data_IF_758795925835
#
_entry.id   IF_758795925835
#
_cell.length_a   1.000
_cell.length_b   1.000
_cell.length_c   1.000
_cell.angle_alpha   90.00
_cell.angle_beta   90.00
_cell.angle_gamma   90.00
#
_symmetry.space_group_name_H-M   'P 1'
#
loop_
_entity.id
_entity.type
_entity.pdbx_description
1 polymer ?
#
# COMPACT_ATOMS: atom_id res chain seq x y z
N UNK A 1 4.30 -10.99 -6.15
CA UNK A 1 4.65 -10.73 -4.91
C UNK A 1 5.40 -11.24 -4.10
N UNK A 2 5.72 -12.19 -3.88
CA UNK A 2 7.42 -12.76 -3.03
C UNK A 2 8.43 -12.18 -3.25
N UNK A 3 8.97 -12.39 -4.76
CA UNK A 3 9.78 -11.71 -4.84
C UNK A 3 10.36 -10.58 -4.61
N UNK A 4 9.42 -9.66 -4.79
CA UNK A 4 9.31 -8.41 -4.21
C UNK A 4 9.57 -8.03 -2.49
N UNK A 5 8.77 -8.86 -1.99
CA UNK A 5 8.80 -8.97 0.01
C UNK A 5 10.30 -9.09 -0.29
N UNK A 6 11.10 -9.88 -0.94
CA UNK A 6 12.05 -10.93 -0.43
C UNK A 6 13.15 -9.64 -0.75
N UNK A 7 13.01 -9.26 -1.98
CA UNK A 7 14.72 -7.68 -2.52
C UNK A 7 14.08 -6.87 -1.38
N UNK A 8 12.74 -7.06 -1.14
CA UNK A 8 13.05 -5.37 0.20
C UNK A 8 13.57 -5.39 1.11
N UNK A 9 13.61 -6.74 1.57
CA UNK A 9 14.24 -7.22 3.01
C UNK A 9 15.54 -7.44 2.19
N UNK A 10 15.91 -8.11 1.66
CA UNK A 10 17.73 -8.66 1.49
C UNK A 10 18.38 -7.29 0.70
N UNK A 11 17.84 -6.78 -0.11
CA UNK A 11 18.92 -5.34 -0.42
C UNK A 11 19.35 -4.69 0.38
N UNK A 12 18.45 -3.85 1.55
CA UNK A 12 19.27 -3.26 2.26
C UNK A 12 20.30 -4.01 3.74
N UNK A 13 19.93 -4.96 3.20
CA UNK A 13 20.87 -5.55 4.23
C UNK A 13 22.31 -6.31 3.49
N UNK A 14 22.11 -6.28 2.44
CA UNK A 14 22.75 -6.56 1.60
C UNK A 14 24.39 -5.43 1.65
N UNK A 15 23.27 -4.26 1.15
CA UNK A 15 24.32 -3.04 1.19
C UNK A 15 24.76 -2.49 2.40
N UNK A 16 24.01 -2.49 3.85
CA UNK A 16 24.83 -2.51 4.92
C UNK A 16 26.26 -3.53 5.41
N UNK A 17 26.03 -4.61 4.74
CA UNK A 17 27.08 -5.86 4.83
C UNK A 17 27.78 -5.26 4.00
N UNK A 18 28.10 -4.86 2.78
CA UNK A 18 29.38 -4.62 1.76
C UNK A 18 29.83 -3.51 2.47
N UNK A 19 29.13 -2.19 3.03
CA UNK A 19 29.70 -1.03 4.01
C UNK A 19 30.05 -1.62 5.17
N UNK A 20 30.18 -2.35 5.36
CA UNK A 20 30.75 -3.40 6.88
C UNK A 20 32.35 -3.25 6.50
N UNK A 21 32.01 -4.08 4.99
CA UNK A 21 33.70 -4.76 4.63
C UNK A 21 34.79 -3.75 5.21
N UNK A 22 34.54 -2.50 4.88
CA UNK A 22 36.12 -1.79 4.95
C UNK A 22 36.31 -1.65 6.39
N UNK A 23 34.93 -1.93 7.04
CA UNK A 23 35.41 -1.32 8.70
C UNK A 23 36.09 -2.61 9.18
N UNK A 24 36.42 -3.52 8.30
CA UNK A 24 36.65 -4.99 9.30
C UNK A 24 35.32 -5.52 9.61
N UNK A 25 34.04 -5.31 9.19
CA UNK A 25 32.97 -6.64 9.43
C UNK A 25 32.22 -6.07 10.62
N UNK A 26 31.09 -6.89 11.00
CA UNK A 26 30.29 -6.33 12.13
C UNK A 26 30.76 -6.13 13.73
N UNK A 27 32.13 -7.07 13.73
CA UNK A 27 32.58 -7.08 14.93
C UNK A 27 32.26 -8.31 15.87
N UNK A 28 32.76 -8.66 16.51
CA UNK A 28 32.72 -9.90 17.59
C UNK A 28 32.44 -9.96 18.75
N UNK A 29 32.31 -8.58 19.76
CA UNK A 29 32.20 -8.69 20.65
C UNK A 29 30.56 -7.88 21.16
N UNK A 30 30.10 -8.46 22.83
CA UNK A 30 28.78 -8.08 22.49
C UNK A 30 27.68 -6.60 22.35
N UNK A 31 29.04 -5.75 22.95
CA UNK A 31 28.66 -3.99 22.77
C UNK A 31 28.61 -3.94 20.99
N UNK A 32 29.67 -4.28 20.64
CA UNK A 32 29.64 -3.77 18.64
C UNK A 32 28.43 -4.39 17.92
N UNK A 33 28.56 -5.79 18.18
CA UNK A 33 27.84 -5.95 17.64
C UNK A 33 25.86 -6.20 17.81
N UNK A 34 25.95 -5.72 19.57
CA UNK A 34 24.70 -4.78 19.43
C UNK A 34 24.24 -3.27 19.33
N UNK A 35 25.66 -3.06 18.22
CA UNK A 35 25.51 -1.74 18.13
C UNK A 35 25.15 -1.99 16.70
N UNK A 36 26.16 -2.33 15.93
CA UNK A 36 25.35 -3.11 14.41
C UNK A 36 24.12 -3.40 14.22
N UNK A 37 23.84 -4.29 14.90
CA UNK A 37 22.70 -4.96 14.87
C UNK A 37 21.11 -3.35 15.22
N UNK A 38 21.65 -2.74 16.35
CA UNK A 38 20.58 -1.52 15.83
C UNK A 38 20.66 -0.62 14.55
N UNK A 39 21.84 -0.57 14.03
CA UNK A 39 22.16 0.23 13.11
C UNK A 39 21.48 -0.56 11.52
N UNK A 40 21.73 -1.88 11.65
CA UNK A 40 21.55 -2.51 10.23
C UNK A 40 19.45 -2.85 10.48
N UNK A 41 18.82 -3.39 11.78
CA UNK A 41 17.46 -3.21 12.07
C UNK A 41 16.68 -1.68 11.90
N UNK A 42 17.31 -0.49 11.74
CA UNK A 42 16.88 0.77 11.82
C UNK A 42 17.18 0.88 10.20
N UNK A 43 18.39 0.89 9.38
CA UNK A 43 18.14 1.18 8.07
C UNK A 43 16.91 -0.11 7.21
N UNK A 44 17.04 -1.27 7.40
CA UNK A 44 15.72 -1.93 7.23
C UNK A 44 14.41 -1.34 7.18
N UNK A 45 14.12 -1.30 8.81
CA UNK A 45 12.97 -0.89 9.09
C UNK A 45 12.78 0.39 8.62
N UNK A 46 13.78 1.52 8.37
CA UNK A 46 13.21 2.54 7.44
C UNK A 46 13.47 2.17 6.19
N UNK A 47 13.99 1.98 4.92
CA UNK A 47 13.93 1.68 3.74
C UNK A 47 12.46 0.65 3.43
N UNK A 48 12.03 -0.46 4.81
CA UNK A 48 10.65 -0.86 4.33
C UNK A 48 9.42 0.23 4.26
N UNK A 49 9.61 1.26 5.24
CA UNK A 49 8.82 2.63 5.37
C UNK A 49 9.23 3.49 4.40
N UNK A 50 9.66 3.45 3.59
CA UNK A 50 9.71 4.40 2.74
C UNK A 50 8.95 3.53 1.43
N UNK A 51 9.54 2.12 1.33
CA UNK A 51 8.70 1.91 -0.22
C UNK A 51 7.14 1.35 0.33
N UNK A 52 6.59 1.73 1.68
CA UNK A 52 5.47 1.38 2.15
C UNK A 52 4.98 2.47 1.64
N UNK A 53 5.65 3.74 2.12
CA UNK A 53 5.10 5.45 1.87
C UNK A 53 4.49 5.71 0.13
N UNK A 54 5.56 4.96 -0.38
CA UNK A 54 5.65 4.90 -1.98
C UNK A 54 4.37 4.47 -2.84
N UNK A 55 4.54 3.21 -1.95
CA UNK A 55 3.59 1.92 -1.92
C UNK A 55 1.72 3.13 -2.12
N UNK A 56 1.76 3.45 -0.85
CA UNK A 56 0.42 4.03 -0.73
C UNK A 56 0.31 5.51 -1.65
N UNK A 57 0.96 5.99 -2.31
CA UNK A 57 1.15 6.62 -3.60
C UNK A 57 0.27 6.05 -5.04
N UNK A 58 0.25 5.16 -5.10
CA UNK A 58 -0.58 3.87 -6.04
C UNK A 58 0.12 5.05 -7.24
N UNK A 59 1.26 4.93 -7.75
CA UNK A 59 1.32 5.21 -8.82
C UNK A 59 1.93 3.60 -10.14
N UNK A 60 0.67 4.43 -11.37
CA UNK A 60 0.69 3.48 -12.47
C UNK A 60 1.79 2.21 -12.11
N UNK A 61 2.98 2.87 -12.81
CA UNK A 61 4.21 2.25 -13.28
C UNK A 61 4.38 1.20 -12.49
N UNK A 62 4.22 1.15 -11.07
CA UNK A 62 4.31 0.55 -9.71
C UNK A 62 3.21 -0.82 -9.71
N UNK A 63 1.99 0.05 -9.79
CA UNK A 63 0.78 -1.06 -9.90
C UNK A 63 1.37 -2.14 -11.32
N UNK A 64 2.09 -1.53 -12.27
CA UNK A 64 2.04 -2.60 -13.41
C UNK A 64 3.49 -3.25 -13.48
N UNK A 65 4.70 -3.23 -12.57
CA UNK A 65 6.02 -3.73 -12.23
C UNK A 65 5.02 -4.82 -11.21
N UNK A 66 4.05 -4.69 -10.19
CA UNK A 66 3.75 -5.92 -9.25
C UNK A 66 3.11 -6.68 -9.56
N UNK A 67 1.90 -5.84 -10.44
CA UNK A 67 1.08 -7.53 -11.41
C UNK A 67 -0.33 -6.63 -11.10
N UNK A 68 -0.69 -5.30 -10.19
CA UNK A 68 -1.72 -4.95 -10.19
C UNK A 68 -2.06 -4.30 -9.04
N UNK A 69 -2.76 -4.03 -9.09
CA UNK A 69 -3.26 -3.20 -7.17
C UNK A 69 -3.15 -3.68 -6.24
N UNK A 70 -3.79 -5.10 -6.26
CA UNK A 70 -4.35 -6.33 -5.19
C UNK A 70 -2.49 -6.72 -4.82
N UNK A 71 -1.44 -6.96 -5.54
CA UNK A 71 -0.76 -7.28 -5.26
C UNK A 71 0.25 -5.84 -4.62
N UNK A 72 -0.04 -4.68 -5.40
CA UNK A 72 0.60 -3.82 -4.41
C UNK A 72 -0.01 -3.37 -2.86
N UNK A 73 -1.07 -3.80 -2.41
CA UNK A 73 -1.66 -4.29 -1.31
C UNK A 73 -1.32 -4.91 -0.71
N UNK A 74 -1.20 -5.83 -0.94
CA UNK A 74 -0.61 -7.22 -0.49
C UNK A 74 0.58 -6.98 0.63
N UNK A 75 1.84 -6.51 -0.48
CA UNK A 75 3.03 -5.93 -0.22
C UNK A 75 2.94 -4.91 0.98
N UNK A 76 2.63 -3.70 0.46
CA UNK A 76 2.29 -2.63 1.64
C UNK A 76 1.90 -3.62 2.61
N UNK A 77 0.81 -4.20 3.16
CA UNK A 77 0.51 -5.10 4.19
C UNK A 77 1.32 -6.02 5.15
N UNK A 78 2.21 -6.51 4.10
CA UNK A 78 3.63 -7.69 4.72
C UNK A 78 4.61 -6.79 5.06
N UNK A 79 5.30 -6.04 4.30
CA UNK A 79 6.26 -5.51 4.34
C UNK A 79 5.69 -4.00 5.80
N UNK A 80 4.86 -4.03 5.67
CA UNK A 80 4.38 -2.72 6.99
C UNK A 80 4.49 -3.54 8.44
N UNK A 81 3.62 -4.97 8.29
CA UNK A 81 4.17 -6.13 9.71
C UNK A 81 5.34 -6.25 9.60
N UNK A 82 6.09 -6.50 8.77
CA UNK A 82 7.67 -6.30 9.03
C UNK A 82 8.03 -5.44 9.67
N UNK A 83 8.06 -4.12 9.00
CA UNK A 83 8.65 -2.97 9.53
C UNK A 83 8.54 -2.42 11.08
N UNK A 84 7.00 -2.98 11.56
CA UNK A 84 6.43 -3.02 13.06
C UNK A 84 6.97 -4.09 13.55
N UNK A 85 7.26 -4.86 13.13
CA UNK A 85 8.59 -6.17 13.97
C UNK A 85 9.70 -6.01 13.95
N UNK A 86 10.21 -4.70 12.96
CA UNK A 86 11.77 -4.47 12.86
C UNK A 86 12.00 -3.24 13.91
N UNK A 87 10.78 -2.49 13.89
CA UNK A 87 10.97 -1.19 15.25
C UNK A 87 10.93 -2.18 16.49
N UNK A 88 10.02 -2.85 16.64
CA UNK A 88 9.77 -3.59 18.03
C UNK A 88 11.54 -4.21 18.29
N UNK A 89 11.99 -4.94 17.41
CA UNK A 89 13.17 -5.38 17.74
C UNK A 89 14.48 -4.48 18.37
N UNK A 90 14.29 -3.23 17.04
CA UNK A 90 15.31 -2.35 16.96
C UNK A 90 15.08 -1.83 18.86
N UNK A 91 13.74 -0.95 18.97
CA UNK A 91 13.84 -0.70 20.59
C UNK A 91 14.37 -2.10 21.34
N UNK A 92 13.97 -2.82 21.18
CA UNK A 92 14.26 -3.50 22.06
C UNK A 92 15.62 -4.16 22.80
N UNK A 93 16.54 -4.16 21.45
CA UNK A 93 18.14 -4.00 21.73
C UNK A 93 18.72 -2.79 21.88
N UNK A 94 17.76 -1.55 21.82
CA UNK A 94 18.46 -0.32 22.53
C UNK A 94 18.16 -0.08 24.28
N UNK A 95 16.78 -1.01 24.72
CA UNK A 95 16.69 -0.60 26.22
C UNK A 95 16.84 -2.18 26.89
N UNK A 96 17.02 -3.40 26.39
CA UNK A 96 17.17 -4.36 26.87
C UNK A 96 18.18 -4.53 27.52
N UNK A 97 19.40 -4.01 27.11
CA UNK A 97 21.05 -4.44 27.35
C UNK A 97 21.01 -3.43 28.41
N UNK A 98 20.22 -1.81 28.22
CA UNK A 98 20.22 -1.07 29.49
C UNK A 98 20.17 -1.41 30.33
N UNK A 99 19.26 -2.64 30.24
CA UNK A 99 18.20 -2.83 31.72
C UNK A 99 19.31 -3.79 32.54
N UNK A 100 19.31 -4.90 31.20
CA UNK A 100 20.39 -5.90 32.02
C UNK A 100 21.84 -5.33 32.71
N UNK A 101 22.69 -4.18 31.85
CA UNK A 101 23.68 -3.69 32.70
C UNK A 101 23.40 -2.88 34.26
N UNK A 102 21.83 -2.24 34.12
CA UNK A 102 21.39 -1.41 35.20
C UNK A 102 21.44 -2.56 36.21
N UNK A 103 20.91 -3.38 36.30
CA UNK A 103 20.51 -4.90 37.11
C UNK A 103 22.08 -5.95 37.25
N UNK A 104 23.13 -5.06 37.03
CA UNK A 104 24.65 -5.67 37.06
C UNK A 104 24.91 -7.34 36.87
N UNK A 105 23.71 -7.69 35.58
CA UNK A 105 23.97 -8.60 34.46
C UNK A 105 24.52 -8.97 33.51
N UNK A 106 25.14 -7.09 32.94
CA UNK A 106 26.10 -7.28 31.94
C UNK A 106 27.38 -5.65 32.54
N UNK A 107 28.28 -5.86 32.13
CA UNK A 107 29.38 -4.89 32.41
C UNK A 107 29.57 -3.95 30.82
N UNK A 108 29.10 -2.40 31.43
CA UNK A 108 29.78 -1.41 30.31
C UNK A 108 30.70 -1.60 29.91
N UNK A 109 31.39 -1.41 28.80
CA UNK A 109 32.73 -1.05 28.23
C UNK A 109 32.79 0.66 29.12
N UNK A 110 33.91 0.92 29.72
CA UNK A 110 34.69 2.31 29.76
C UNK A 110 34.31 3.52 28.68
N UNK A 111 33.03 4.29 29.18
CA UNK A 111 33.86 5.48 27.90
C UNK A 111 35.24 6.02 27.62
N UNK A 112 35.40 5.35 25.88
CA UNK A 112 36.70 6.05 26.01
C UNK A 112 36.46 7.97 25.44
N UNK A 113 37.45 8.42 26.31
CA UNK A 113 37.79 9.95 26.46
C UNK A 113 37.65 10.30 24.96
N UNK A 114 38.10 10.01 24.02
CA UNK A 114 38.06 10.49 23.14
C UNK A 114 37.22 9.86 21.87
N UNK A 115 36.03 10.08 21.99
CA UNK A 115 35.22 9.69 21.35
C UNK A 115 35.51 10.60 20.20
N UNK A 116 35.29 11.10 18.79
CA UNK A 116 35.58 11.96 17.63
C UNK A 116 33.86 12.73 17.65
N UNK A 117 34.35 13.88 17.87
CA UNK A 117 32.82 14.83 17.44
C UNK A 117 32.55 14.43 16.09
N UNK A 118 30.82 14.39 16.38
CA UNK A 118 30.44 13.67 15.51
C UNK A 118 29.02 14.66 14.56
N UNK A 119 28.90 15.10 13.48
CA UNK A 119 28.79 15.94 12.46
C UNK A 119 27.56 16.37 13.06
N UNK A 120 26.57 15.81 13.38
CA UNK A 120 25.47 15.97 14.64
C UNK A 120 25.15 15.61 15.80
N UNK A 121 26.40 16.04 16.47
CA UNK A 121 26.26 15.76 18.07
C UNK A 121 25.37 16.69 18.46
N UNK A 122 25.24 17.72 18.33
CA UNK A 122 24.12 18.57 19.11
C UNK A 122 22.34 17.73 18.84
N UNK A 123 22.60 17.52 18.13
CA UNK A 123 20.89 16.93 17.56
C UNK A 123 20.90 15.44 18.27
N UNK A 124 21.59 14.84 18.72
CA UNK A 124 21.55 13.64 18.71
C UNK A 124 20.58 12.95 19.93
N UNK A 125 20.74 13.72 21.05
CA UNK A 125 20.06 13.50 22.09
C UNK A 125 18.37 13.63 21.53
N UNK A 126 18.06 14.74 21.17
CA UNK A 126 16.64 15.08 20.25
C UNK A 126 16.45 13.68 19.52
N UNK A 127 17.49 13.45 18.37
CA UNK A 127 16.79 12.71 17.77
C UNK A 127 16.94 11.15 18.17
N UNK A 128 17.30 10.67 19.10
CA UNK A 128 17.05 9.66 20.21
C UNK A 128 15.56 9.51 20.70
N UNK A 129 15.25 10.67 21.56
CA UNK A 129 14.20 11.02 21.84
C UNK A 129 12.89 10.79 20.90
N UNK A 130 12.84 11.55 19.93
CA UNK A 130 11.84 11.22 18.92
C UNK A 130 12.00 10.10 18.41
N UNK A 131 12.81 9.40 18.53
CA UNK A 131 12.96 7.84 17.84
C UNK A 131 12.24 7.28 18.74
N UNK A 132 12.61 7.11 19.64
CA UNK A 132 11.95 6.55 21.09
C UNK A 132 10.45 6.99 20.86
N UNK A 133 9.63 7.93 20.95
CA UNK A 133 8.26 8.56 21.01
C UNK A 133 7.59 7.82 19.34
N UNK A 134 8.53 7.66 18.24
CA UNK A 134 7.83 7.54 17.36
C UNK A 134 7.50 6.18 17.32
N UNK A 135 8.36 5.20 18.01
CA UNK A 135 8.73 3.62 17.77
C UNK A 135 7.80 3.18 18.45
N UNK A 136 6.96 3.97 19.75
CA UNK A 136 5.88 3.88 20.31
C UNK A 136 4.72 3.96 19.59
N UNK A 137 4.35 5.17 19.10
CA UNK A 137 3.45 5.10 18.22
C UNK A 137 3.32 4.04 16.87
N UNK A 138 4.73 4.23 15.99
CA UNK A 138 3.91 3.42 15.15
C UNK A 138 3.87 1.77 15.49
N UNK A 139 4.48 1.03 16.69
CA UNK A 139 3.91 0.19 16.91
C UNK A 139 2.31 -0.17 17.52
N UNK A 140 2.38 1.19 18.32
CA UNK A 140 0.75 0.97 18.43
C UNK A 140 -0.23 1.34 17.38
N UNK A 141 0.20 1.86 16.48
CA UNK A 141 -0.46 1.94 15.25
C UNK A 141 -0.38 0.91 14.17
N UNK A 142 0.55 0.23 13.99
CA UNK A 142 0.73 -1.08 13.58
C UNK A 142 -0.26 -2.36 14.34
N UNK A 143 -0.35 -2.25 15.79
CA UNK A 143 -1.16 -3.28 16.50
C UNK A 143 -2.73 -3.30 16.27
N UNK A 144 -3.04 -1.63 15.97
CA UNK A 144 -4.05 -0.94 16.03
C UNK A 144 -4.40 -1.70 14.39
N UNK A 145 -3.60 -1.33 13.47
CA UNK A 145 -4.27 -1.88 12.41
C UNK A 145 -4.45 -3.57 11.99
N UNK A 146 -3.76 -4.32 13.09
CA UNK A 146 -4.01 -5.45 12.64
C UNK A 146 -5.35 -6.03 13.91
N UNK A 147 -6.09 -5.09 14.12
CA UNK A 147 -7.27 -5.46 15.31
C UNK A 147 -8.90 -5.46 14.33
N UNK A 148 -9.03 -6.57 13.97
CA UNK A 148 -10.25 -6.53 13.00
C UNK A 148 -11.60 -5.74 13.63
N UNK A 149 -11.77 -5.94 15.12
CA UNK A 149 -12.70 -5.23 15.58
C UNK A 149 -12.98 -3.16 15.35
N UNK A 150 -11.74 -2.59 15.12
CA UNK A 150 -11.57 -1.59 15.10
C UNK A 150 -12.31 -1.00 13.74
N UNK A 151 -13.45 -0.17 13.53
CA UNK A 151 -13.78 0.04 12.48
C UNK A 151 -13.19 0.78 11.30
N UNK A 152 -13.22 0.18 9.84
CA UNK A 152 -12.60 1.03 9.07
C UNK A 152 -12.41 2.72 9.26
N UNK A 153 -13.21 3.33 9.14
CA UNK A 153 -13.32 4.84 8.90
C UNK A 153 -12.52 5.45 10.26
N UNK A 154 -12.09 4.78 11.76
CA UNK A 154 -11.25 4.93 12.66
C UNK A 154 -9.69 4.44 12.32
N UNK A 155 -9.70 3.45 11.82
CA UNK A 155 -8.86 2.49 11.18
C UNK A 155 -7.65 3.67 10.28
N UNK A 156 -8.54 4.32 8.83
CA UNK A 156 -8.31 5.25 8.09
C UNK A 156 -7.85 6.47 8.49
N UNK A 157 -8.26 6.92 9.17
CA UNK A 157 -7.77 8.38 10.18
C UNK A 157 -6.54 7.84 10.58
N UNK A 158 -6.61 7.03 11.30
CA UNK A 158 -5.14 6.73 12.29
C UNK A 158 -3.85 6.57 11.49
N UNK A 159 -4.17 5.78 10.36
CA UNK A 159 -3.24 5.50 9.50
C UNK A 159 -2.63 6.67 8.43
N UNK A 160 -3.20 7.95 8.48
CA UNK A 160 -2.93 8.75 7.68
C UNK A 160 -1.96 9.38 8.09
N UNK A 161 -1.22 9.12 9.50
CA UNK A 161 -0.42 9.57 10.37
C UNK A 161 0.92 8.94 9.87
N UNK A 162 1.14 8.03 9.08
CA UNK A 162 2.03 7.39 8.92
C UNK A 162 3.08 7.94 7.78
N UNK A 163 2.40 9.14 6.96
CA UNK A 163 3.48 9.35 5.99
C UNK A 163 4.17 10.84 6.86
N UNK A 164 3.62 11.03 7.70
CA UNK A 164 4.19 12.00 8.77
C UNK A 164 5.19 11.93 10.31
N UNK A 165 4.48 10.42 10.08
CA UNK A 165 5.77 9.92 10.99
C UNK A 165 7.17 9.24 10.22
N UNK A 166 6.73 8.82 8.72
CA UNK A 166 7.96 8.57 7.87
C UNK A 166 9.17 9.93 8.11
N UNK A 167 8.27 11.27 7.72
CA UNK A 167 9.02 12.26 7.84
C UNK A 167 9.95 12.77 8.90
N UNK A 168 9.13 12.53 10.12
CA UNK A 168 9.82 12.59 11.53
C UNK A 168 11.33 11.30 11.82
N UNK A 169 10.89 10.32 11.26
CA UNK A 169 11.86 9.05 10.83
C UNK A 169 12.98 9.37 10.87
N UNK A 170 13.09 10.45 9.49
CA UNK A 170 13.88 10.71 8.75
C UNK A 170 14.96 11.61 9.30
N UNK A 171 14.01 12.44 10.23
CA UNK A 171 15.29 12.93 11.46
C UNK A 171 16.04 12.32 12.14
N UNK A 172 15.69 11.46 12.51
CA UNK A 172 15.95 10.35 13.57
C UNK A 172 16.94 9.33 12.96
N UNK A 173 16.80 8.81 11.53
CA UNK A 173 18.04 7.99 10.67
C UNK A 173 19.17 8.85 10.10
N UNK A 174 19.05 9.84 9.76
CA UNK A 174 19.90 10.50 9.25
C UNK A 174 20.87 10.99 10.37
N UNK A 175 20.38 11.73 11.76
CA UNK A 175 21.14 12.29 12.39
C UNK A 175 21.82 11.23 13.70
N UNK A 176 21.47 10.14 13.19
CA UNK A 176 22.30 8.81 14.12
C UNK A 176 23.00 7.98 12.97
N UNK A 177 22.58 8.22 12.32
CA UNK A 177 23.47 6.99 11.05
C UNK A 177 25.17 7.61 11.54
N UNK A 178 25.62 6.54 11.79
CA UNK A 178 27.31 6.79 12.63
C UNK A 178 28.38 7.04 10.90
N UNK A 179 28.75 7.67 11.37
CA UNK A 179 29.86 8.96 10.76
C UNK A 179 30.81 7.97 9.43
N UNK A 180 30.88 6.90 9.73
CA UNK A 180 31.65 5.77 8.95
C UNK A 180 30.72 5.44 7.83
N UNK A 181 29.79 5.30 8.30
CA UNK A 181 28.73 5.08 7.00
C UNK A 181 28.27 5.77 6.15
N UNK A 182 28.29 7.42 6.09
CA UNK A 182 28.19 8.27 4.93
C UNK A 182 28.70 8.20 3.77
N UNK A 183 30.04 7.94 3.80
CA UNK A 183 30.53 8.14 2.23
C UNK A 183 30.37 6.68 2.01
N UNK A 184 30.27 5.61 2.27
CA UNK A 184 29.83 4.63 1.84
C UNK A 184 28.07 4.24 1.36
N UNK A 185 28.05 2.96 0.42
CA UNK A 185 26.54 2.65 0.28
C UNK A 185 25.25 3.05 0.72
N UNK A 186 25.78 2.57 2.18
CA UNK A 186 24.48 2.42 3.50
C UNK A 186 24.35 4.07 3.52
N UNK A 187 24.99 4.90 3.80
CA UNK A 187 24.74 6.14 3.43
C UNK A 187 24.18 6.70 2.20
N UNK A 188 24.21 6.30 1.18
CA UNK A 188 23.97 6.96 -0.51
C UNK A 188 22.08 6.27 -0.19
N UNK A 189 22.12 4.97 0.35
CA UNK A 189 20.85 4.11 0.34
C UNK A 189 19.78 4.61 1.62
N UNK A 190 20.68 5.40 2.60
CA UNK A 190 19.52 6.43 3.63
C UNK A 190 18.85 7.20 2.76
N UNK A 191 20.08 7.86 2.23
CA UNK A 191 19.58 9.24 1.80
C UNK A 191 18.43 9.07 0.31
N UNK A 192 18.32 8.43 -0.31
CA UNK A 192 17.94 7.78 -1.50
C UNK A 192 16.39 7.51 -0.87
N UNK A 193 16.56 6.52 0.26
CA UNK A 193 14.97 6.10 1.16
C UNK A 193 14.57 7.25 1.87
N UNK A 194 14.96 8.42 2.03
CA UNK A 194 14.53 9.84 2.59
C UNK A 194 14.03 10.17 1.21
N UNK A 195 14.73 10.17 0.18
CA UNK A 195 14.19 11.14 -0.61
C UNK A 195 12.79 10.68 -1.50
N UNK A 196 12.91 9.18 -1.65
CA UNK A 196 11.84 8.51 -2.40
C UNK A 196 10.71 8.96 -1.05
N UNK A 197 10.81 8.42 0.27
CA UNK A 197 9.88 8.25 1.05
C UNK A 197 9.27 9.67 1.91
N UNK A 198 9.95 10.45 1.79
CA UNK A 198 9.51 12.02 2.08
C UNK A 198 8.59 12.67 0.81
N UNK A 199 9.09 12.64 -0.07
CA UNK A 199 8.29 12.97 -1.28
C UNK A 199 7.13 12.37 -1.73
N UNK A 200 6.94 11.10 -1.86
CA UNK A 200 5.83 10.10 -1.68
C UNK A 200 5.22 10.58 -0.56
N UNK A 201 5.68 10.90 0.85
CA UNK A 201 5.19 11.17 2.17
C UNK A 201 4.25 12.35 1.96
N UNK A 202 5.01 13.67 1.65
CA UNK A 202 4.54 15.21 1.05
C UNK A 202 3.37 15.01 -0.04
N UNK A 203 3.23 14.17 -0.62
CA UNK A 203 1.95 14.20 -1.96
C UNK A 203 1.05 13.39 -1.30
N UNK A 204 1.12 12.19 -0.37
CA UNK A 204 -0.35 12.20 0.32
C UNK A 204 -0.59 13.19 1.38
N UNK A 205 -0.02 13.68 1.86
CA UNK A 205 -0.12 14.48 2.99
C UNK A 205 -1.04 15.86 2.26
N UNK A 206 -0.54 16.46 0.89
CA UNK A 206 -0.83 17.54 0.00
C UNK A 206 -1.71 16.76 -0.85
N UNK A 207 -2.02 16.16 -1.21
CA UNK A 207 -3.10 15.25 -1.95
C UNK A 207 -2.74 15.24 -3.05
N UNK A 208 -1.61 15.61 -3.51
CA UNK A 208 -0.72 15.41 -5.20
C UNK A 208 -0.57 14.08 -5.46
N UNK A 209 -0.39 13.12 -4.79
CA UNK A 209 -0.62 11.50 -5.11
C UNK A 209 -1.80 11.28 -5.73
N UNK A 210 -3.18 11.65 -5.39
CA UNK A 210 -4.30 11.50 -6.12
C UNK A 210 -4.76 12.01 -7.40
N UNK A 211 -3.90 13.55 -7.47
CA UNK A 211 -4.24 14.52 -8.48
C UNK A 211 -4.35 13.87 -9.82
N UNK A 212 -5.20 13.92 -11.16
CA UNK A 212 -5.13 13.66 -12.02
C UNK A 212 -5.47 12.26 -12.25
N UNK A 213 -6.02 11.77 -10.89
CA UNK A 213 -6.63 10.39 -10.99
C UNK A 213 -8.38 10.30 -10.75
N UNK A 214 -8.74 11.45 -11.17
CA UNK A 214 -10.05 11.40 -10.24
C UNK A 214 -10.85 11.96 -12.14
N UNK A 215 -12.05 11.25 -12.20
CA UNK A 215 -13.13 11.66 -13.27
C UNK A 215 -14.28 11.99 -12.44
N UNK A 216 -15.01 12.96 -12.72
CA UNK A 216 -16.65 12.78 -11.96
C UNK A 216 -17.48 12.74 -13.48
N UNK A 217 -18.71 12.97 -12.76
CA UNK A 217 -19.93 11.99 -13.95
C UNK A 217 -21.21 12.39 -12.77
N UNK A 218 -22.47 12.13 -13.63
CA UNK A 218 -23.73 11.61 -12.73
C UNK A 218 -24.44 10.77 -13.17
N UNK A 219 -25.02 10.03 -12.02
CA UNK A 219 -25.96 8.38 -12.38
C UNK A 219 -27.23 9.18 -13.33
N UNK A 220 -27.13 8.31 -14.44
CA UNK A 220 -28.01 8.33 -15.24
C UNK A 220 -29.43 7.46 -15.20
N UNK A 221 -29.05 6.05 -14.60
CA UNK A 221 -30.11 5.06 -14.87
C UNK A 221 -29.36 4.57 -13.68
N UNK A 222 -30.59 3.49 -13.09
CA UNK A 222 -30.39 2.56 -11.68
C UNK A 222 -31.45 1.70 -11.76
N UNK A 223 -31.19 -0.03 -11.57
CA UNK A 223 -31.96 -0.73 -12.14
C UNK A 223 -31.88 -2.01 -10.39
N UNK A 224 -32.47 -1.71 -9.83
CA UNK A 224 -32.50 -2.90 -8.63
C UNK A 224 -33.10 -3.82 -8.20
N UNK A 225 -32.42 -4.92 -8.22
CA UNK A 225 -33.29 -5.82 -8.21
C UNK A 225 -33.19 -6.21 -7.17
N UNK A 226 -34.35 -7.88 -6.80
CA UNK A 226 -34.49 -8.29 -5.30
C UNK A 226 -33.59 -9.16 -4.84
N UNK A 227 -32.44 -9.21 -5.22
CA UNK A 227 -31.72 -10.28 -4.40
C UNK A 227 -30.33 -9.33 -3.89
N UNK A 228 -31.12 -7.51 -3.57
CA UNK A 228 -29.98 -6.32 -2.97
C UNK A 228 -28.59 -6.28 -4.01
N UNK A 229 -29.30 -6.42 -5.22
CA UNK A 229 -27.79 -6.02 -6.35
C UNK A 229 -28.71 -4.82 -6.73
N UNK A 230 -27.90 -3.70 -7.31
CA UNK A 230 -28.25 -2.83 -7.78
C UNK A 230 -27.05 -2.13 -8.91
N UNK A 231 -27.45 -2.31 -10.31
CA UNK A 231 -27.09 -2.08 -11.33
C UNK A 231 -26.96 -0.13 -11.50
N UNK A 232 -25.74 0.51 -11.54
CA UNK A 232 -25.81 1.70 -11.74
C UNK A 232 -25.10 2.02 -12.87
N UNK A 233 -26.17 2.83 -13.74
CA UNK A 233 -25.35 3.31 -15.14
C UNK A 233 -24.98 5.15 -15.07
N UNK A 234 -23.86 5.46 -15.18
CA UNK A 234 -23.51 7.00 -14.91
C UNK A 234 -22.59 7.34 -16.03
N UNK A 235 -22.92 8.24 -16.33
CA UNK A 235 -22.30 9.15 -17.72
C UNK A 235 -21.43 10.11 -16.83
N UNK A 236 -20.06 10.00 -17.77
CA UNK A 236 -18.61 10.83 -17.26
C UNK A 236 -18.95 12.05 -17.98
N UNK A 237 -18.45 13.22 -17.47
CA UNK A 237 -18.60 14.51 -17.52
C UNK A 237 -17.76 15.00 -18.60
N UNK A 238 -16.41 13.81 -18.97
CA UNK A 238 -15.38 14.15 -20.07
C UNK A 238 -15.46 12.63 -20.80
N UNK A 239 -14.61 12.63 -21.55
CA UNK A 239 -13.92 11.37 -22.59
C UNK A 239 -12.58 11.14 -22.47
N UNK A 240 -12.14 11.45 -21.07
CA UNK A 240 -10.93 11.31 -21.04
C UNK A 240 -10.64 9.89 -20.33
N UNK A 241 -11.46 9.20 -20.02
CA UNK A 241 -11.77 7.96 -19.58
C UNK A 241 -11.42 6.91 -20.09
N UNK A 242 -10.34 6.38 -19.73
CA UNK A 242 -10.04 4.81 -20.81
C UNK A 242 -10.13 3.90 -19.63
N UNK A 243 -10.66 2.48 -19.99
CA UNK A 243 -10.51 1.30 -19.15
C UNK A 243 -10.54 0.16 -20.17
N UNK A 244 -10.16 -0.72 -19.59
CA UNK A 244 -10.33 -2.32 -20.41
C UNK A 244 -11.21 -3.18 -19.25
N UNK A 245 -11.97 -3.81 -20.14
CA UNK A 245 -12.86 -4.85 -19.32
C UNK A 245 -11.84 -6.05 -18.63
N UNK A 246 -13.17 -5.66 -17.11
CA UNK A 246 -12.52 -6.57 -15.80
C UNK A 246 -11.04 -5.90 -15.05
N UNK A 247 -11.55 -4.88 -15.19
CA UNK A 247 -10.48 -3.11 -14.53
C UNK A 247 -11.85 -3.20 -13.29
N UNK A 248 -11.13 -2.69 -12.59
CA UNK A 248 -12.33 -1.64 -11.34
C UNK A 248 -11.58 -0.28 -11.00
N UNK A 249 -12.63 0.56 -10.23
CA UNK A 249 -12.24 1.62 -10.03
C UNK A 249 -12.65 1.89 -8.66
N UNK A 250 -12.23 3.08 -7.76
CA UNK A 250 -12.83 3.28 -6.56
C UNK A 250 -13.60 4.75 -6.85
N UNK A 251 -15.48 4.34 -6.33
CA UNK A 251 -16.46 4.89 -7.01
C UNK A 251 -16.64 6.02 -5.55
N UNK A 252 -16.73 7.09 -5.44
CA UNK A 252 -17.34 7.75 -4.39
C UNK A 252 -19.07 8.92 -4.90
N UNK A 253 -19.79 8.13 -4.35
CA UNK A 253 -21.59 8.61 -4.66
C UNK A 253 -21.25 9.80 -3.86
N UNK A 254 -22.29 10.51 -4.15
CA UNK A 254 -23.07 11.71 -3.56
C UNK A 254 -22.94 11.76 -1.65
N UNK A 255 -23.58 10.40 -1.81
CA UNK A 255 -24.17 9.77 -0.49
C UNK A 255 -23.55 8.71 0.45
N UNK A 256 -22.28 9.32 0.31
CA UNK A 256 -21.34 7.76 0.44
C UNK A 256 -20.14 8.71 1.16
N UNK A 257 -19.72 8.38 2.57
CA UNK A 257 -18.38 9.45 3.06
C UNK A 257 -17.05 8.21 2.11
N UNK A 258 -16.75 7.48 1.82
CA UNK A 258 -15.95 6.90 1.58
C UNK A 258 -15.74 6.13 -0.05
N UNK A 259 -14.73 6.29 -0.74
CA UNK A 259 -14.57 5.85 -2.34
C UNK A 259 -14.47 4.13 -2.16
N UNK A 260 -15.44 3.66 -2.49
CA UNK A 260 -15.57 1.82 -2.61
C UNK A 260 -15.13 1.16 -4.05
N UNK A 261 -14.38 0.55 -4.06
CA UNK A 261 -13.89 -0.56 -5.11
C UNK A 261 -15.23 -1.39 -5.89
N UNK A 262 -15.39 -0.67 -6.85
CA UNK A 262 -16.80 -1.45 -8.22
C UNK A 262 -15.79 -1.95 -9.03
N UNK A 263 -15.91 -3.47 -9.55
CA UNK A 263 -15.84 -3.91 -10.85
C UNK A 263 -16.36 -2.58 -12.11
N UNK A 264 -15.64 -2.48 -12.76
CA UNK A 264 -16.88 -2.40 -14.19
C UNK A 264 -17.74 -2.99 -14.96
N UNK A 265 -18.41 -2.76 -14.87
CA UNK A 265 -19.61 -3.82 -15.93
C UNK A 265 -19.96 -3.54 -17.12
N UNK A 266 -19.69 -2.03 -17.63
CA UNK A 266 -19.89 -1.73 -19.41
C UNK A 266 -18.88 -2.12 -19.84
N UNK A 267 -18.91 -1.94 -21.32
CA UNK A 267 -17.77 -1.94 -22.31
C UNK A 267 -17.03 -0.36 -22.38
N UNK A 268 -15.96 -1.03 -22.76
CA UNK A 268 -14.75 0.39 -23.10
C UNK A 268 -15.09 1.00 -24.22
N UNK A 269 -16.44 0.86 -24.56
CA UNK A 269 -16.65 1.06 -26.54
C UNK A 269 -17.05 2.80 -26.50
N UNK A 270 -17.97 3.27 -25.47
CA UNK A 270 -18.08 4.57 -25.16
C UNK A 270 -17.38 4.98 -23.89
N UNK A 271 -16.24 5.69 -23.72
CA UNK A 271 -15.73 6.58 -22.56
C UNK A 271 -16.37 7.29 -21.83
N UNK A 272 -17.81 7.85 -22.34
CA UNK A 272 -18.83 8.66 -21.24
C UNK A 272 -19.90 7.52 -20.65
N UNK A 273 -19.79 6.58 -20.86
CA UNK A 273 -20.89 5.71 -20.20
C UNK A 273 -20.11 4.30 -18.88
N UNK A 274 -20.67 4.47 -17.91
CA UNK A 274 -19.78 3.24 -16.83
C UNK A 274 -20.45 2.52 -16.33
N UNK A 275 -20.78 1.18 -16.11
CA UNK A 275 -21.31 0.79 -15.03
C UNK A 275 -21.03 -0.19 -13.95
N UNK A 276 -21.55 -0.25 -13.13
CA UNK A 276 -21.28 -0.81 -11.79
C UNK A 276 -22.23 -2.10 -11.30
N UNK A 277 -22.14 -3.05 -10.59
CA UNK A 277 -23.18 -3.94 -10.50
C UNK A 277 -23.05 -4.05 -8.78
N UNK A 278 -23.30 -3.65 -8.05
CA UNK A 278 -23.15 -3.49 -6.43
C UNK A 278 -24.68 -4.08 -5.85
N UNK A 279 -23.57 -5.11 -4.64
CA UNK A 279 -24.30 -5.65 -3.73
C UNK A 279 -23.96 -5.29 -2.68
N UNK A 280 -25.26 -5.39 -1.29
CA UNK A 280 -25.40 -4.92 -0.57
C UNK A 280 -24.81 -5.93 0.26
N UNK A 281 -23.70 -5.16 0.97
CA UNK A 281 -22.72 -6.35 2.05
C UNK A 281 -22.78 -5.65 3.27
N UNK A 282 -23.22 -4.01 3.56
CA UNK A 282 -22.78 -3.65 4.60
C UNK A 282 -23.20 -1.66 4.65
N UNK A 283 -22.79 -1.26 5.46
CA UNK A 283 -24.14 0.01 5.85
C UNK A 283 -23.48 0.80 4.59
N UNK A 284 -22.50 1.08 4.29
CA UNK A 284 -22.34 2.25 3.13
C UNK A 284 -23.28 1.67 2.22
N UNK A 285 -22.81 0.44 1.62
CA UNK A 285 -23.90 -0.12 0.32
C UNK A 285 -25.26 -0.01 0.76
N UNK A 286 -25.49 -0.74 1.47
CA UNK A 286 -27.32 -0.15 2.21
C UNK A 286 -27.82 0.92 2.04
N UNK A 287 -27.14 1.75 2.41
CA UNK A 287 -27.33 3.43 2.41
C UNK A 287 -27.12 3.56 0.91
N UNK A 288 -26.38 3.01 0.02
CA UNK A 288 -26.55 4.05 -1.13
C UNK A 288 -27.92 3.13 -2.15
N UNK A 289 -27.97 1.71 -2.33
CA UNK A 289 -29.14 1.09 -2.28
C UNK A 289 -30.55 2.03 -1.84
N UNK A 290 -30.71 2.39 -0.57
CA UNK A 290 -31.45 3.48 -0.07
C UNK A 290 -32.00 5.16 -0.69
N UNK A 291 -30.59 5.40 -0.71
CA UNK A 291 -30.33 6.86 -1.46
C UNK A 291 -29.95 7.18 -2.46
N UNK A 292 -29.21 6.44 -3.20
CA UNK A 292 -28.98 6.87 -4.34
C UNK A 292 -29.96 7.23 -5.75
N UNK A 293 -29.62 8.37 -5.79
CA UNK A 293 -31.08 8.65 -6.74
C UNK A 293 -30.48 9.00 -8.28
N UNK A 294 -31.07 9.19 -9.30
CA UNK A 294 -30.47 9.45 -10.95
C UNK A 294 -30.36 10.71 -10.43
N UNK A 295 -29.37 11.25 -11.21
CA UNK A 295 -28.92 12.89 -11.07
C UNK A 295 -27.81 12.96 -10.31
N UNK A 296 -27.34 12.23 -9.28
CA UNK A 296 -26.60 12.38 -8.08
C UNK A 296 -25.20 11.98 -8.88
N UNK A 297 -24.14 12.96 -8.18
CA UNK A 297 -23.12 13.32 -8.80
C UNK A 297 -22.26 12.10 -7.98
N UNK A 298 -20.87 11.85 -8.37
CA UNK A 298 -20.12 10.90 -8.65
C UNK A 298 -18.84 11.48 -8.69
N UNK A 299 -17.53 10.42 -8.31
CA UNK A 299 -16.05 10.72 -8.59
C UNK A 299 -16.05 9.13 -8.67
N UNK A 300 -14.77 9.12 -9.52
CA UNK A 300 -14.12 8.35 -10.30
C UNK A 300 -12.54 7.66 -9.88
N UNK A 301 -11.74 7.79 -9.50
CA UNK A 301 -10.72 6.92 -9.14
C UNK A 301 -10.04 5.70 -9.94
N UNK A 302 -9.14 5.82 -10.49
CA UNK A 302 -8.61 4.62 -11.70
C UNK A 302 -8.82 4.90 -13.03
N UNK A 303 -9.25 3.87 -13.59
CA UNK A 303 -8.98 2.39 -13.42
C UNK A 303 -7.94 1.97 -12.84
N UNK A 304 -8.53 0.76 -12.19
CA UNK A 304 -6.91 0.00 -11.67
C UNK A 304 -7.44 -1.51 -12.04
N UNK A 305 -6.78 -2.68 -11.85
CA UNK A 305 -6.51 -3.84 -12.04
C UNK A 305 -6.13 -4.49 -12.82
N UNK A 306 -6.00 -5.59 -13.02
CA UNK A 306 -5.04 -6.45 -14.85
C UNK A 306 -5.90 -7.90 -14.36
N UNK A 307 -6.75 -8.10 -14.05
CA UNK A 307 -7.76 -9.18 -14.41
C UNK A 307 -8.43 -8.54 -15.84
N UNK A 308 -7.07 -9.39 -17.04
CA UNK A 308 -7.67 -8.71 -18.60
C UNK A 308 -7.57 -10.18 -19.10
N UNK A 309 -8.93 -10.33 -20.39
CA UNK A 309 -8.91 -11.13 -20.69
C UNK A 309 -8.05 -11.25 -22.37
N UNK A 310 -7.05 -10.82 -21.64
CA UNK A 310 -5.90 -10.90 -22.97
C UNK A 310 -4.96 -12.53 -22.82
N UNK A 311 -5.30 -12.74 -24.26
CA UNK A 311 -4.06 -13.72 -24.98
C UNK A 311 -4.15 -15.15 -23.86
N UNK A 312 -5.18 -15.76 -24.25
CA UNK A 312 -5.56 -17.62 -24.24
C UNK A 312 -4.99 -18.20 -25.35
N UNK A 313 -4.32 -18.90 -26.11
CA UNK A 313 -4.39 -19.59 -27.55
C UNK A 313 -4.93 -20.77 -27.19
N UNK A 314 -5.46 -20.88 -26.41
CA UNK A 314 -6.50 -22.07 -25.77
C UNK A 314 -7.92 -21.86 -25.35
N UNK A 315 -9.14 -22.63 -25.16
CA UNK A 315 -10.11 -22.79 -24.39
C UNK A 315 -10.00 -22.13 -22.93
N UNK A 316 -11.41 -20.88 -23.13
CA UNK A 316 -11.38 -20.12 -21.60
C UNK A 316 -12.17 -20.79 -20.85
N UNK A 317 -12.04 -20.72 -19.67
CA UNK A 317 -13.34 -21.33 -18.74
C UNK A 317 -13.24 -20.04 -17.80
N UNK A 318 -14.30 -19.47 -17.85
CA UNK A 318 -14.69 -18.24 -16.97
C UNK A 318 -15.98 -18.76 -15.42
N UNK A 319 -15.47 -18.13 -14.61
CA UNK A 319 -16.39 -18.62 -13.64
C UNK A 319 -16.17 -17.70 -12.52
N UNK A 320 -18.04 -16.97 -12.62
CA UNK A 320 -18.75 -15.80 -12.17
C UNK A 320 -19.45 -16.08 -11.09
N UNK A 321 -19.56 -15.31 -9.60
CA UNK A 321 -20.63 -15.77 -8.70
C UNK A 321 -21.13 -14.49 -8.31
N UNK A 322 -22.34 -14.59 -8.01
CA UNK A 322 -23.18 -13.11 -7.96
C UNK A 322 -22.70 -11.96 -8.42
N UNK A 323 -22.16 -10.69 -8.11
CA UNK A 323 -21.54 -9.54 -8.49
C UNK A 323 -20.41 -9.41 -9.21
N UNK A 324 -19.85 -10.87 -8.85
CA UNK A 324 -18.28 -11.10 -9.23
C UNK A 324 -18.42 -11.35 -10.65
N UNK A 325 -19.77 -11.25 -11.39
CA UNK A 325 -19.76 -11.51 -12.94
C UNK A 325 -19.88 -10.02 -13.67
N UNK A 326 -19.62 -9.07 -13.15
CA UNK A 326 -19.34 -7.77 -13.99
C UNK A 326 -18.33 -7.88 -14.62
N UNK A 327 -17.17 -8.20 -14.07
CA UNK A 327 -15.84 -8.24 -14.81
C UNK A 327 -16.30 -8.87 -16.56
N UNK A 328 -16.82 -9.78 -16.70
CA UNK A 328 -17.22 -10.79 -17.32
C UNK A 328 -18.47 -9.75 -18.06
N UNK A 329 -19.24 -9.62 -17.83
CA UNK A 329 -20.27 -8.56 -18.67
C UNK A 329 -20.01 -7.29 -19.37
N UNK A 330 -18.85 -6.79 -18.91
CA UNK A 330 -17.94 -6.10 -19.28
C UNK A 330 -17.42 -6.49 -20.75
N UNK A 331 -16.81 -7.55 -20.56
CA UNK A 331 -16.18 -8.33 -21.67
C UNK A 331 -16.75 -8.78 -22.55
N UNK A 332 -17.86 -9.32 -22.08
CA UNK A 332 -19.33 -9.64 -23.15
C UNK A 332 -19.83 -8.80 -24.00
N UNK A 333 -19.87 -7.39 -23.69
CA UNK A 333 -20.20 -6.51 -24.03
C UNK A 333 -19.39 -5.88 -24.86
N UNK A 334 -18.63 -5.87 -24.83
CA UNK A 334 -17.02 -5.43 -25.74
C UNK A 334 -16.92 -6.02 -26.39
N UNK A 335 -17.05 -7.73 -26.61
CA UNK A 335 -17.00 -8.92 -27.62
C UNK A 335 -18.28 -8.40 -28.47
N UNK A 336 -19.47 -8.15 -28.26
CA UNK A 336 -20.61 -7.90 -28.69
C UNK A 336 -20.53 -6.80 -29.64
N UNK A 337 -19.94 -5.53 -28.93
CA UNK A 337 -19.59 -4.51 -29.94
C UNK A 337 -18.49 -4.02 -30.54
N UNK A 338 -17.25 -5.24 -30.78
CA UNK A 338 -16.26 -5.41 -31.79
C UNK A 338 -16.54 -7.53 -32.25
N UNK A 339 -17.00 -7.52 -32.45
CA UNK A 339 -17.17 -9.14 -33.56
C UNK A 339 -15.79 -9.11 -33.94
N UNK A 340 -14.82 -8.62 -34.72
CA UNK A 340 -13.53 -8.93 -35.04
C UNK A 340 -12.50 -8.86 -33.60
N UNK A 341 -12.64 -8.40 -32.55
CA UNK A 341 -12.32 -8.91 -31.21
C UNK A 341 -12.48 -10.40 -30.75
N UNK A 342 -13.62 -11.30 -31.08
CA UNK A 342 -13.45 -12.78 -30.95
C UNK A 342 -12.69 -13.40 -31.85
N UNK A 343 -11.95 -14.15 -31.32
CA UNK A 343 -11.01 -14.99 -31.91
C UNK A 343 -11.52 -16.37 -32.03
N UNK A 344 -12.48 -16.31 -32.97
CA UNK A 344 -12.97 -17.27 -33.94
C UNK A 344 -12.77 -18.76 -33.33
N UNK A 345 -11.43 -19.15 -32.99
CA UNK A 345 -11.21 -20.92 -32.57
C UNK A 345 -10.96 -21.19 -30.97
N UNK A 346 -11.18 -20.51 -30.03
CA UNK A 346 -11.37 -20.49 -28.80
C UNK A 346 -12.23 -21.10 -27.93
N UNK A 347 -12.93 -22.08 -28.11
CA UNK A 347 -14.32 -22.45 -26.72
C UNK A 347 -14.05 -21.48 -25.55
N UNK A 348 -14.95 -20.51 -25.32
CA UNK A 348 -15.52 -19.84 -24.23
C UNK A 348 -16.88 -21.10 -23.18
N UNK A 349 -16.12 -20.98 -21.98
CA UNK A 349 -17.14 -22.20 -21.19
C UNK A 349 -17.44 -21.14 -20.04
N UNK A 350 -18.49 -20.39 -20.09
CA UNK A 350 -18.94 -19.33 -18.76
C UNK A 350 -19.70 -20.08 -17.89
N UNK A 351 -19.50 -20.36 -16.70
CA UNK A 351 -19.95 -20.63 -15.32
C UNK A 351 -20.37 -19.77 -14.45
N UNK A 352 -22.03 -19.20 -14.41
CA UNK A 352 -22.33 -18.32 -13.49
C UNK A 352 -23.31 -19.41 -12.27
N UNK A 353 -22.48 -19.19 -11.17
CA UNK A 353 -22.67 -19.57 -10.14
C UNK A 353 -23.71 -18.76 -9.28
N UNK A 354 -24.92 -18.87 -8.96
CA UNK A 354 -25.82 -18.08 -7.97
C UNK A 354 -26.23 -19.52 -6.50
N UNK A 355 -26.14 -18.53 -5.35
CA UNK A 355 -26.70 -19.13 -4.59
C UNK A 355 -28.24 -20.31 -4.84
N UNK A 356 -28.11 -21.36 -3.92
CA UNK A 356 -30.10 -22.26 -4.09
C UNK A 356 -31.05 -21.09 -3.71
N UNK A 357 -31.62 -20.92 -4.78
CA UNK A 357 -32.62 -20.07 -4.28
C UNK A 357 -34.02 -21.36 -3.63
N UNK A 358 -33.66 -21.37 -2.03
CA UNK A 358 -34.66 -22.37 -1.42
C UNK A 358 -36.27 -22.21 -2.42
N UNK A 359 -36.63 -22.96 -2.61
CA UNK A 359 -38.04 -22.91 -3.26
C UNK A 359 -38.98 -22.01 -2.21
#
# INVERSE_FOLDING_TARGET
MKRWFWLALILPVAIWLISMLPQGGPGSDFWTLRGNSIILSGIVAYSLMALITLLATRPMWLEDLLGGLDQSYRLHKWLGITAGALVFVHWMMEIVPKWMAKAGWLTRPAKSGNAPERVFEVLRDPAKDIGEWLGYIAITLVLLALIKYIPYHWFRRLHKAFPLLFIAATFHAIVLLPDALWPTLSGIWVVLAALVGCLAGLAILSGLAQRGKYYTGSVQNIVRHADGVMEIHCRMDDDRLTFKPGQFAFVRFANTQDPHPFSIASSDTDPRTISFCVKVLGDDTSRLMQSLAIGSRMQLEGPYGRFTFANSDGAQVWVGGGVGVAPFISRLEHLAANPAAQRSDSDLHFFFCTPEQSP
#
